data_IF_895431820345
#
_entry.id   IF_895431820345
#
_cell.length_a   1.000
_cell.length_b   1.000
_cell.length_c   1.000
_cell.angle_alpha   90.00
_cell.angle_beta   90.00
_cell.angle_gamma   90.00
#
_symmetry.space_group_name_H-M   'P 1'
#
loop_
_entity.id
_entity.type
_entity.pdbx_description
1 polymer ?
#
# COMPACT_ATOMS: atom_id res chain seq x y z
N UNK A 1 -4.08 9.82 -20.95
CA UNK A 1 -3.19 10.61 -19.81
C UNK A 1 -2.79 9.75 -19.05
N UNK A 2 -1.67 8.97 -18.53
CA UNK A 2 -1.52 7.98 -17.09
C UNK A 2 -1.74 8.22 -16.30
N UNK A 3 -2.70 8.05 -15.39
CA UNK A 3 -3.46 8.34 -13.95
C UNK A 3 -2.24 8.44 -13.16
N UNK A 4 -1.35 9.05 -12.37
CA UNK A 4 -0.03 8.94 -11.85
C UNK A 4 -0.50 7.78 -10.68
N UNK A 5 0.51 6.66 -10.82
CA UNK A 5 0.72 5.95 -9.58
C UNK A 5 0.08 6.53 -8.57
N UNK A 6 -0.14 6.28 -7.12
CA UNK A 6 -0.82 6.52 -5.94
C UNK A 6 1.26 6.23 -5.58
N UNK A 7 1.59 7.08 -4.74
CA UNK A 7 2.90 7.56 -4.21
C UNK A 7 3.54 6.45 -4.04
N UNK A 8 2.45 5.75 -3.09
CA UNK A 8 2.98 4.57 -1.99
C UNK A 8 3.41 3.87 -2.99
N UNK A 9 3.55 3.68 -4.26
CA UNK A 9 4.38 2.49 -5.53
C UNK A 9 5.57 3.18 -5.80
N UNK A 10 6.38 4.12 -5.09
CA UNK A 10 7.36 4.44 -4.46
C UNK A 10 8.38 3.39 -4.47
N UNK A 11 7.56 3.33 -3.42
CA UNK A 11 7.86 2.48 -1.84
C UNK A 11 7.69 1.32 -2.50
N UNK A 12 7.00 0.64 -2.96
CA UNK A 12 6.70 -1.09 -3.79
C UNK A 12 7.40 -1.32 -5.09
N UNK A 13 8.17 -2.32 -5.17
CA UNK A 13 8.36 -2.95 -6.69
C UNK A 13 7.28 -3.56 -7.01
N UNK A 14 6.21 -3.36 -8.46
CA UNK A 14 5.51 -3.45 -8.75
C UNK A 14 5.93 -5.08 -9.75
N UNK A 15 5.58 -6.37 -9.11
CA UNK A 15 5.76 -7.64 -9.81
C UNK A 15 4.64 -7.66 -11.16
N UNK A 16 4.87 -7.40 -12.17
CA UNK A 16 3.84 -8.08 -12.99
C UNK A 16 4.15 -9.82 -12.62
N UNK A 17 3.05 -10.51 -11.96
CA UNK A 17 3.09 -11.92 -12.34
C UNK A 17 3.00 -12.12 -13.48
N UNK A 18 3.52 -13.58 -13.69
CA UNK A 18 3.35 -14.34 -15.58
C UNK A 18 1.75 -14.23 -15.40
N UNK A 19 0.95 -14.37 -15.21
CA UNK A 19 -0.72 -14.48 -15.53
C UNK A 19 -1.01 -12.93 -15.57
N UNK A 20 -1.87 -12.78 -16.77
CA UNK A 20 -2.34 -11.43 -16.89
C UNK A 20 -3.55 -11.16 -16.06
N UNK A 21 -3.42 -10.28 -15.23
CA UNK A 21 -4.35 -9.48 -14.20
C UNK A 21 -4.18 -9.63 -12.81
N UNK A 22 -2.50 -10.25 -12.66
CA UNK A 22 -2.41 -10.08 -11.27
C UNK A 22 -1.38 -9.62 -10.84
N UNK A 23 -1.11 -8.51 -10.41
CA UNK A 23 0.22 -7.39 -9.79
C UNK A 23 0.83 -8.20 -8.29
N UNK A 24 1.78 -8.15 -8.17
CA UNK A 24 2.04 -8.63 -6.77
C UNK A 24 3.00 -7.17 -6.47
N UNK A 25 2.83 -7.08 -5.17
CA UNK A 25 3.85 -5.58 -4.63
C UNK A 25 4.70 -6.08 -3.81
N UNK A 26 6.41 -6.12 -4.03
CA UNK A 26 7.35 -5.75 -2.90
C UNK A 26 7.74 -4.85 -1.97
N UNK A 27 7.84 -4.76 -1.07
CA UNK A 27 8.13 -3.71 -0.11
C UNK A 27 9.32 -3.71 -0.31
N UNK A 28 9.87 -2.65 -0.76
CA UNK A 28 11.75 -2.27 -0.85
C UNK A 28 12.52 -2.43 0.59
N UNK A 29 11.83 -1.96 1.83
CA UNK A 29 12.15 -1.52 3.09
C UNK A 29 12.31 -3.18 3.84
N UNK A 30 11.47 -4.25 4.16
CA UNK A 30 11.74 -5.32 4.48
C UNK A 30 11.05 -6.73 3.25
N UNK A 31 11.39 -6.17 2.44
CA UNK A 31 10.74 -7.23 1.37
C UNK A 31 9.76 -8.04 1.48
N UNK A 32 8.78 -8.05 2.34
CA UNK A 32 8.09 -8.38 2.62
C UNK A 32 6.89 -8.32 0.75
N UNK A 33 6.54 -9.38 0.51
CA UNK A 33 4.97 -9.88 -0.60
C UNK A 33 4.14 -9.81 -0.51
N UNK A 34 3.33 -8.85 -1.83
CA UNK A 34 2.03 -8.81 -1.16
C UNK A 34 1.39 -9.63 -2.46
N UNK A 35 0.92 -10.76 -2.22
CA UNK A 35 -0.05 -11.00 -3.25
C UNK A 35 -1.29 -10.19 -4.22
N UNK A 36 -1.54 -9.18 -3.41
CA UNK A 36 -2.62 -7.92 -3.82
C UNK A 36 -1.74 -6.65 -3.69
N UNK A 37 -1.57 -6.39 -5.05
CA UNK A 37 -0.62 -4.59 -5.31
C UNK A 37 -1.87 -3.77 -5.16
N UNK A 38 -3.00 -3.94 -3.38
CA UNK A 38 -3.65 -3.10 -3.40
C UNK A 38 -3.69 -1.93 -2.73
N UNK A 39 -3.42 -0.40 -3.12
CA UNK A 39 -2.76 0.59 -2.41
C UNK A 39 -2.92 0.48 -1.15
N UNK A 40 -4.23 0.24 -0.65
CA UNK A 40 -4.57 0.03 1.05
C UNK A 40 -3.96 -0.57 2.12
N UNK A 41 -3.68 -1.32 1.16
CA UNK A 41 -2.90 -2.69 2.16
C UNK A 41 -1.14 -2.64 2.19
N UNK A 42 -0.61 -1.64 0.89
CA UNK A 42 0.62 -1.02 1.00
C UNK A 42 0.61 0.31 1.85
N UNK A 43 -0.11 0.54 2.11
CA UNK A 43 -0.41 2.05 2.76
C UNK A 43 -0.17 1.95 4.41
N UNK A 44 -0.70 0.75 4.60
CA UNK A 44 -1.35 -0.10 5.96
C UNK A 44 0.02 -0.47 6.82
N UNK A 45 0.98 -1.18 6.06
CA UNK A 45 2.01 -1.64 5.69
C UNK A 45 3.02 -0.85 6.40
N UNK A 46 3.33 0.16 4.83
CA UNK A 46 4.04 1.18 5.12
C UNK A 46 4.04 1.97 6.58
N UNK A 47 2.87 2.32 7.44
CA UNK A 47 2.07 2.60 8.40
C UNK A 47 2.37 2.14 9.26
N UNK A 48 2.32 0.65 9.75
CA UNK A 48 2.33 -0.03 11.02
C UNK A 48 3.12 -1.18 10.86
N UNK A 49 2.74 -2.11 10.00
CA UNK A 49 3.51 -3.08 9.61
C UNK A 49 5.11 -3.85 9.05
N UNK A 50 5.78 -2.37 8.68
CA UNK A 50 6.53 -2.48 7.90
C UNK A 50 8.17 -2.33 9.37
N UNK A 51 8.55 -4.06 9.26
CA UNK A 51 9.86 -3.72 9.92
C UNK A 51 10.88 -2.94 9.52
N UNK A 52 11.14 -2.47 8.28
CA UNK A 52 12.13 -2.39 7.58
C UNK A 52 12.82 -1.15 8.34
N UNK A 53 13.67 -0.95 8.45
CA UNK A 53 14.75 0.21 9.72
C UNK A 53 15.15 1.65 8.30
N UNK A 54 14.84 1.10 7.25
CA UNK A 54 15.47 2.15 6.39
C UNK A 54 13.86 2.95 5.57
N UNK A 55 13.22 3.10 6.70
CA UNK A 55 11.75 3.80 6.36
C UNK A 55 11.82 4.97 7.87
N UNK A 56 11.69 6.47 7.59
CA UNK A 56 11.89 7.18 7.88
C UNK A 56 10.54 7.76 8.49
N UNK A 57 10.43 8.19 9.80
CA UNK A 57 9.27 8.04 10.64
C UNK A 57 7.88 8.86 9.75
N UNK A 58 9.09 10.23 9.48
CA UNK A 58 7.94 11.24 8.51
C UNK A 58 6.78 10.21 7.58
N UNK A 59 7.69 9.24 6.58
CA UNK A 59 6.75 8.55 6.30
C UNK A 59 6.10 7.84 6.50
N UNK A 60 6.63 7.10 7.35
CA UNK A 60 5.79 6.49 8.25
C UNK A 60 4.46 7.08 9.04
N UNK A 61 4.40 8.24 9.54
CA UNK A 61 3.31 8.87 9.84
C UNK A 61 2.50 9.23 8.71
N UNK A 62 3.12 10.08 8.32
CA UNK A 62 2.31 10.35 6.48
C UNK A 62 1.27 9.67 6.28
N UNK A 63 1.97 8.18 6.09
CA UNK A 63 1.17 7.09 5.15
C UNK A 63 0.12 6.67 5.89
N UNK A 64 0.05 6.28 7.89
CA UNK A 64 -0.46 6.21 8.54
C UNK A 64 -1.80 6.84 8.85
N UNK A 65 -1.59 8.60 8.65
CA UNK A 65 -2.97 9.36 8.63
C UNK A 65 -3.55 8.61 7.40
N UNK A 66 -2.92 8.51 6.08
CA UNK A 66 -3.78 8.36 4.78
C UNK A 66 -4.37 6.85 5.33
N UNK A 67 -3.80 5.82 5.53
CA UNK A 67 -4.28 4.65 5.50
C UNK A 67 -5.52 4.60 6.37
N UNK A 68 -5.18 5.43 7.64
CA UNK A 68 -6.89 5.60 8.08
C UNK A 68 -7.77 6.31 8.15
N UNK A 69 -7.43 7.61 7.33
CA UNK A 69 -8.35 7.97 6.57
C UNK A 69 -9.22 7.18 5.31
N UNK A 70 -8.46 6.44 4.77
CA UNK A 70 -8.77 5.04 3.90
C UNK A 70 -9.69 4.15 4.29
N UNK A 71 -9.31 3.85 5.45
CA UNK A 71 -10.29 3.01 6.25
C UNK A 71 -11.74 3.43 7.11
N UNK A 72 -11.64 4.87 7.44
CA UNK A 72 -13.13 5.42 7.72
C UNK A 72 -13.87 5.62 6.69
N UNK A 73 -13.25 5.60 5.69
CA UNK A 73 -14.21 6.12 4.29
C UNK A 73 -14.69 4.92 3.56
N UNK A 74 -13.90 3.39 3.86
CA UNK A 74 -14.28 1.90 4.01
C UNK A 74 -16.06 1.69 4.06
N UNK A 75 -15.60 1.96 5.72
CA UNK A 75 -17.07 1.91 6.41
C UNK A 75 -18.26 2.68 5.84
N UNK A 76 -18.13 3.50 5.52
CA UNK A 76 -19.37 4.30 5.29
C UNK A 76 -20.11 3.68 3.92
N UNK A 77 -19.23 2.58 3.04
CA UNK A 77 -19.69 2.22 1.60
C UNK A 77 -20.02 0.40 2.09
N UNK A 78 -19.68 0.16 3.51
CA UNK A 78 -20.24 -1.61 3.73
C UNK A 78 -21.33 -1.59 4.37
N UNK A 79 -22.52 -0.85 4.31
CA UNK A 79 -23.80 -0.54 4.71
C UNK A 79 -24.60 0.10 4.18
N UNK A 80 -24.69 -1.00 3.09
CA UNK A 80 -25.93 -1.73 2.48
C UNK A 80 -26.19 -3.00 1.92
N UNK A 81 -26.65 -3.86 2.99
CA UNK A 81 -27.73 -5.08 2.37
C UNK A 81 -28.60 -5.11 3.35
#
# INVERSE_FOLDING_TARGET
MRRPLDPVWEHFATTALKSPGHFSAVCKYCNTQFSHGRPNELEVHLAKECEGESIDDEIRSKYFEIAVQRQLSKEKTSSKN
#
